data_IF_584120616062
#
_entry.id   IF_584120616062
#
_cell.length_a   1.000
_cell.length_b   1.000
_cell.length_c   1.000
_cell.angle_alpha   90.00
_cell.angle_beta   90.00
_cell.angle_gamma   90.00
#
_symmetry.space_group_name_H-M   'P 1'
#
loop_
_entity.id
_entity.type
_entity.pdbx_description
1 polymer ?
#
# COMPACT_ATOMS: atom_id res chain seq x y z
N UNK A 1 0.62 -26.48 9.61
CA UNK A 1 -0.04 -25.80 8.21
C UNK A 1 -0.42 -24.76 8.29
N UNK A 2 0.68 -23.66 7.95
CA UNK A 2 0.19 -22.37 7.73
C UNK A 2 0.52 -21.14 6.13
N UNK A 3 0.15 -20.38 6.32
CA UNK A 3 -0.18 -19.94 4.79
C UNK A 3 1.58 -19.27 5.03
N UNK A 4 2.60 -19.08 4.17
CA UNK A 4 3.86 -17.87 3.63
C UNK A 4 3.32 -16.75 3.58
N UNK A 5 2.81 -15.42 3.87
CA UNK A 5 2.66 -14.16 3.67
C UNK A 5 4.34 -13.40 3.18
N UNK A 6 4.07 -12.75 1.98
CA UNK A 6 4.72 -11.68 1.85
C UNK A 6 4.32 -10.55 1.47
N UNK A 7 4.81 -9.40 1.66
CA UNK A 7 4.39 -8.19 1.37
C UNK A 7 5.13 -8.10 -0.57
N UNK A 8 4.41 -7.98 -1.26
CA UNK A 8 4.49 -7.70 -2.58
C UNK A 8 4.23 -6.20 -3.03
N UNK A 9 5.33 -5.61 -4.21
CA UNK A 9 4.75 -3.97 -4.82
C UNK A 9 4.71 -4.29 -6.33
N UNK A 10 4.50 -3.53 -7.40
CA UNK A 10 4.02 -3.52 -8.64
C UNK A 10 4.77 -2.35 -9.11
N UNK A 11 5.51 -2.18 -9.62
CA UNK A 11 5.99 -0.67 -10.36
C UNK A 11 5.88 -0.58 -11.68
N UNK A 12 6.20 0.04 -12.48
CA UNK A 12 6.40 0.99 -13.77
C UNK A 12 4.91 0.33 -14.95
N UNK A 13 5.31 0.98 -16.23
CA UNK A 13 4.03 0.96 -17.20
C UNK A 13 4.10 -0.24 -17.21
N UNK A 14 5.02 -1.72 -17.02
CA UNK A 14 4.72 -2.74 -17.59
C UNK A 14 4.94 -3.67 -16.17
N UNK A 15 4.05 -3.44 -15.45
CA UNK A 15 3.94 -4.01 -13.94
C UNK A 15 4.91 -4.88 -13.78
N UNK A 16 6.18 -4.50 -12.93
CA UNK A 16 7.10 -5.34 -12.52
C UNK A 16 6.96 -5.34 -11.18
N UNK A 17 6.58 -6.50 -10.63
CA UNK A 17 6.08 -7.34 -9.53
C UNK A 17 7.56 -7.36 -8.63
N UNK A 18 7.44 -6.99 -7.73
CA UNK A 18 8.43 -7.30 -6.53
C UNK A 18 7.93 -7.95 -5.63
N UNK A 19 8.48 -9.31 -5.04
CA UNK A 19 8.27 -10.16 -3.54
C UNK A 19 8.76 -9.79 -2.82
N UNK A 20 8.23 -9.80 -1.34
CA UNK A 20 9.22 -10.16 -0.14
C UNK A 20 9.95 -8.52 -0.06
N UNK A 21 9.17 -7.31 -0.39
CA UNK A 21 9.71 -5.96 -0.49
C UNK A 21 9.72 -5.36 1.37
N UNK A 22 10.97 -5.28 1.84
CA UNK A 22 11.14 -4.69 3.54
C UNK A 22 10.86 -3.41 3.93
N UNK A 23 10.37 -2.91 2.62
CA UNK A 23 9.38 -1.60 3.27
C UNK A 23 8.64 -1.06 1.73
N UNK A 24 7.36 -0.72 2.36
CA UNK A 24 6.82 0.62 1.75
C UNK A 24 6.58 2.10 1.67
N UNK A 25 7.86 2.90 1.77
CA UNK A 25 8.22 3.51 1.68
C UNK A 25 7.48 4.20 0.73
N UNK A 26 6.55 5.82 1.07
CA UNK A 26 6.24 7.03 -0.09
C UNK A 26 7.46 7.53 -0.80
N UNK A 27 7.29 7.88 -1.46
CA UNK A 27 8.49 8.59 -2.51
C UNK A 27 8.19 9.36 -3.42
N UNK A 28 9.01 10.29 -4.47
CA UNK A 28 9.18 10.94 -5.53
C UNK A 28 9.52 10.35 -6.34
N UNK A 29 9.79 8.57 -6.42
CA UNK A 29 9.81 8.04 -7.70
C UNK A 29 9.10 6.33 -7.60
N UNK A 30 9.03 5.92 -8.58
CA UNK A 30 7.83 4.70 -8.77
C UNK A 30 9.02 3.85 -8.49
N UNK A 31 8.72 2.34 -7.02
CA UNK A 31 9.74 1.84 -7.43
C UNK A 31 9.89 1.08 -5.60
N UNK A 32 10.27 -0.26 -5.62
CA UNK A 32 10.36 -0.89 -4.02
C UNK A 32 10.90 -0.48 -3.40
N UNK A 33 11.07 -0.76 -1.85
CA UNK A 33 12.30 -0.82 -0.61
C UNK A 33 12.47 0.75 -0.55
N UNK A 34 12.13 1.88 -1.40
CA UNK A 34 12.76 3.32 -1.40
C UNK A 34 13.35 3.55 -0.42
N UNK A 35 14.92 4.48 -0.79
CA UNK A 35 15.14 5.08 0.69
C UNK A 35 14.48 5.97 0.97
N UNK A 36 14.13 6.30 2.43
CA UNK A 36 13.43 7.89 2.80
C UNK A 36 14.64 9.00 2.33
N UNK A 37 16.07 9.51 2.26
CA UNK A 37 16.69 10.51 2.09
C UNK A 37 17.18 11.13 0.71
N UNK A 38 17.05 9.76 -0.37
CA UNK A 38 17.04 9.91 -1.95
C UNK A 38 15.63 9.84 -2.70
N UNK A 39 14.10 9.61 -1.54
CA UNK A 39 13.43 9.78 -2.47
C UNK A 39 12.08 10.96 -1.61
N UNK A 40 12.96 11.79 -1.44
CA UNK A 40 12.08 12.89 -0.33
C UNK A 40 10.09 13.31 -1.88
N UNK A 41 9.29 13.31 -1.12
CA UNK A 41 8.21 14.16 -1.38
C UNK A 41 7.93 15.22 -0.51
N UNK A 42 8.71 15.99 -2.17
CA UNK A 42 8.35 17.79 -1.70
C UNK A 42 6.96 18.44 -1.17
N UNK A 43 7.02 19.50 -0.29
CA UNK A 43 5.59 19.58 0.17
C UNK A 43 4.67 20.40 -0.84
N UNK A 44 3.48 19.98 -1.04
CA UNK A 44 2.62 20.24 -2.00
C UNK A 44 2.52 19.16 -3.75
N UNK A 45 3.07 18.31 -3.45
CA UNK A 45 3.93 17.17 -4.35
C UNK A 45 2.91 16.18 -3.61
N UNK A 46 2.56 14.67 -4.67
CA UNK A 46 2.47 13.42 -3.95
C UNK A 46 3.19 12.95 -4.13
N UNK A 47 3.13 11.31 -3.29
CA UNK A 47 4.11 10.41 -3.82
C UNK A 47 3.40 9.48 -5.38
N UNK A 48 4.53 8.79 -5.60
CA UNK A 48 3.99 7.95 -6.68
C UNK A 48 3.19 6.83 -6.00
N UNK A 49 2.15 6.63 -6.54
CA UNK A 49 1.14 5.51 -6.28
C UNK A 49 1.98 4.37 -6.04
N UNK A 50 1.73 3.58 -4.29
CA UNK A 50 2.00 2.19 -4.28
C UNK A 50 1.11 1.12 -4.49
N UNK A 51 1.00 0.06 -5.47
CA UNK A 51 0.39 -0.60 -5.91
C UNK A 51 0.75 -1.68 -4.77
N UNK A 52 0.37 -2.30 -4.18
CA UNK A 52 0.63 -3.19 -3.04
C UNK A 52 -0.34 -4.17 -2.93
N UNK A 53 0.27 -5.56 -3.06
CA UNK A 53 -0.22 -7.31 -2.76
C UNK A 53 0.25 -7.71 -1.64
N UNK A 54 -0.82 -8.66 -0.85
CA UNK A 54 -0.41 -9.25 0.04
C UNK A 54 -0.25 -10.55 -1.34
N UNK A 55 1.10 -11.25 -1.23
CA UNK A 55 1.28 -12.98 -1.80
C UNK A 55 1.38 -13.96 -0.55
N UNK A 56 0.73 -14.64 -0.93
CA UNK A 56 0.03 -15.88 -0.44
C UNK A 56 0.90 -17.40 -0.82
N UNK A 57 1.48 -18.22 -0.18
CA UNK A 57 2.16 -19.48 -0.56
C UNK A 57 2.10 -20.61 0.40
N UNK A 58 2.75 -21.80 -0.05
CA UNK A 58 2.62 -22.99 1.26
C UNK A 58 1.68 -23.58 1.27
N UNK A 59 0.78 -23.95 2.66
CA UNK A 59 0.36 -25.44 2.60
C UNK A 59 -1.03 -24.75 3.90
N UNK A 60 -2.15 -24.22 2.94
CA UNK A 60 -3.46 -23.61 3.41
C UNK A 60 -4.31 -23.93 2.56
N UNK A 61 -5.95 -24.23 2.64
CA UNK A 61 -7.04 -24.39 2.10
C UNK A 61 -7.71 -23.47 1.10
N UNK A 62 -7.72 -22.61 2.14
CA UNK A 62 -8.43 -20.89 1.92
C UNK A 62 -7.87 -19.34 3.05
N UNK A 63 -7.69 -18.60 1.90
CA UNK A 63 -7.81 -17.39 2.84
C UNK A 63 -8.82 -16.31 2.58
N UNK A 64 -9.45 -15.87 3.36
CA UNK A 64 -10.57 -15.36 3.10
C UNK A 64 -10.45 -14.11 4.23
N UNK A 65 -11.12 -12.96 4.52
CA UNK A 65 -11.87 -11.87 5.07
C UNK A 65 -10.73 -11.00 5.39
N UNK A 66 -10.31 -10.45 4.03
CA UNK A 66 -9.02 -9.53 3.91
C UNK A 66 -9.18 -8.13 4.40
N UNK A 67 -8.69 -7.87 5.61
CA UNK A 67 -8.80 -6.33 5.87
C UNK A 67 -7.73 -5.48 6.24
N UNK A 68 -7.52 -4.22 5.30
CA UNK A 68 -6.49 -3.36 5.41
C UNK A 68 -6.61 -2.10 5.91
N UNK A 69 -5.80 -1.78 6.37
CA UNK A 69 -6.17 -0.62 7.75
C UNK A 69 -5.15 0.01 8.09
N UNK A 70 -4.64 1.98 8.42
CA UNK A 70 -3.65 2.16 8.95
C UNK A 70 -4.04 2.14 10.60
N UNK A 71 -3.16 0.73 11.19
CA UNK A 71 -3.48 0.73 12.74
C UNK A 71 -3.04 1.41 13.58
N UNK A 72 -1.70 1.78 12.98
CA UNK A 72 -0.95 3.46 14.35
C UNK A 72 -0.35 4.08 13.08
N UNK A 73 0.34 4.98 14.06
CA UNK A 73 0.86 6.04 13.15
C UNK A 73 -0.08 7.37 13.64
N UNK A 74 0.61 8.54 13.26
CA UNK A 74 -0.37 9.64 13.50
C UNK A 74 0.47 10.84 12.02
N UNK A 75 -0.22 10.67 11.15
CA UNK A 75 0.05 11.84 10.00
C UNK A 75 0.10 13.17 10.75
N UNK A 76 0.93 13.91 10.37
CA UNK A 76 1.17 15.38 10.42
C UNK A 76 -0.48 16.22 9.91
N UNK A 77 0.05 17.49 9.73
CA UNK A 77 -1.27 18.37 9.49
C UNK A 77 -0.76 18.31 7.39
N UNK A 78 -1.72 18.37 7.03
CA UNK A 78 -1.72 18.96 5.54
C UNK A 78 -1.06 17.11 4.68
N UNK A 79 -0.91 16.16 5.01
CA UNK A 79 -0.38 14.96 4.89
C UNK A 79 -1.62 13.97 5.16
N UNK A 80 -1.89 13.43 3.87
CA UNK A 80 -2.62 12.59 3.45
C UNK A 80 -2.33 11.17 3.02
N UNK A 81 -2.50 9.83 3.59
CA UNK A 81 -2.75 8.66 2.90
C UNK A 81 -3.94 8.28 2.29
N UNK A 82 -4.12 8.33 0.87
CA UNK A 82 -5.49 7.51 0.25
C UNK A 82 -5.20 6.46 -0.09
N UNK A 83 -6.08 5.97 -0.25
CA UNK A 83 -6.23 4.39 -0.38
C UNK A 83 -7.19 3.86 -1.54
N UNK A 84 -7.24 2.75 -1.92
CA UNK A 84 -8.10 1.98 -2.67
C UNK A 84 -7.78 0.45 -2.76
N UNK A 85 -8.86 -0.23 -2.95
CA UNK A 85 -8.45 -1.49 -3.30
C UNK A 85 -9.34 -2.38 -4.36
N UNK A 86 -8.81 -3.43 -4.78
CA UNK A 86 -9.35 -4.07 -6.09
C UNK A 86 -9.02 -3.28 -7.71
N UNK A 87 -8.14 -2.28 -7.35
CA UNK A 87 -8.46 -1.57 -8.60
C UNK A 87 -7.48 -2.38 -9.79
N UNK A 88 -8.05 -1.90 -10.66
CA UNK A 88 -6.83 -3.00 -12.08
C UNK A 88 -5.64 -2.28 -12.06
N UNK A 89 -4.53 -2.75 -12.08
CA UNK A 89 -2.84 -2.37 -12.15
C UNK A 89 -2.93 -1.29 -13.39
N UNK A 90 -2.52 -0.05 -12.60
CA UNK A 90 -2.34 0.70 -13.83
C UNK A 90 -0.73 1.41 -13.32
N UNK A 91 -0.55 2.00 -14.50
CA UNK A 91 1.11 3.14 -14.22
C UNK A 91 1.16 3.66 -13.29
N UNK A 92 2.04 3.40 -12.09
CA UNK A 92 2.11 4.63 -10.88
C UNK A 92 1.74 6.19 -11.60
N UNK A 93 1.15 6.89 -10.38
CA UNK A 93 1.02 8.55 -11.05
C UNK A 93 1.89 9.20 -9.39
N UNK A 94 2.43 10.46 -10.15
CA UNK A 94 2.97 11.16 -9.05
C UNK A 94 2.01 12.48 -8.71
N UNK A 95 0.78 12.70 -9.53
CA UNK A 95 -0.29 13.44 -9.88
C UNK A 95 -1.19 13.05 -8.82
N UNK A 96 -2.12 13.53 -8.33
CA UNK A 96 -3.60 13.42 -7.57
C UNK A 96 -3.90 12.06 -8.09
N UNK A 97 -4.27 11.09 -7.13
CA UNK A 97 -4.80 9.66 -7.61
C UNK A 97 -5.77 9.52 -8.10
N UNK A 98 -6.21 9.26 -9.34
CA UNK A 98 -7.92 8.67 -9.37
C UNK A 98 -8.20 7.39 -8.90
N UNK A 99 -7.53 6.85 -8.83
CA UNK A 99 -7.95 5.31 -8.35
C UNK A 99 -8.04 5.20 -6.05
N UNK A 100 -6.72 5.92 -5.97
CA UNK A 100 -6.51 6.05 -4.90
C UNK A 100 -7.32 7.34 -4.03
N UNK A 101 -8.86 7.49 -3.64
CA UNK A 101 -9.23 8.54 -3.72
C UNK A 101 -10.00 8.69 -2.30
N UNK A 102 -9.99 7.66 -1.33
CA UNK A 102 -10.75 7.88 -0.35
C UNK A 102 -9.09 7.85 1.09
N UNK A 103 -9.34 8.55 1.78
CA UNK A 103 -8.52 8.84 3.05
C UNK A 103 -8.04 7.04 3.90
N UNK A 104 -7.02 6.58 3.78
CA UNK A 104 -7.06 5.35 4.60
C UNK A 104 -7.78 4.74 5.78
N UNK A 105 -8.54 3.59 5.80
CA UNK A 105 -9.22 3.30 7.21
C UNK A 105 -8.14 3.47 8.10
N UNK A 106 -8.14 3.40 9.13
CA UNK A 106 -8.03 3.76 10.73
C UNK A 106 -8.22 2.73 11.41
N UNK A 107 -9.31 2.14 11.38
CA UNK A 107 -9.68 0.85 12.41
C UNK A 107 -10.20 -0.46 11.46
N UNK A 108 -9.94 -1.42 12.00
CA UNK A 108 -10.55 -2.79 11.49
C UNK A 108 -12.16 -2.54 10.86
N UNK A 109 -13.08 -1.92 11.50
CA UNK A 109 -14.42 -2.17 11.25
C UNK A 109 -14.62 -1.37 9.56
N UNK A 110 -13.87 -0.08 9.30
CA UNK A 110 -13.84 0.77 8.35
C UNK A 110 -13.33 0.06 7.36
N UNK A 111 -12.23 -0.76 7.50
CA UNK A 111 -10.86 -1.52 6.23
C UNK A 111 -11.45 -1.97 5.12
N UNK A 112 -10.43 -1.79 4.08
CA UNK A 112 -10.69 -1.94 2.52
C UNK A 112 -10.29 -3.86 2.87
N UNK A 113 -10.83 -4.07 2.00
CA UNK A 113 -11.36 -5.63 1.84
C UNK A 113 -10.53 -5.98 0.32
N UNK A 114 -9.50 -5.96 0.03
CA UNK A 114 -9.03 -6.83 -1.23
C UNK A 114 -9.67 -7.94 -1.27
N UNK A 115 -9.35 -8.15 -2.80
CA UNK A 115 -9.89 -9.46 -2.74
C UNK A 115 -9.18 -10.41 -2.55
N UNK A 116 -9.72 -11.79 -2.18
CA UNK A 116 -8.45 -12.91 -1.36
C UNK A 116 -7.80 -13.45 -2.76
N UNK A 117 -6.58 -13.99 -2.59
CA UNK A 117 -6.00 -14.82 -3.32
C UNK A 117 -6.74 -16.27 -3.44
N UNK A 118 -7.11 -16.36 -5.14
CA UNK A 118 -8.22 -17.42 -5.80
C UNK A 118 -7.16 -18.80 -5.57
N UNK A 119 -5.84 -18.63 -5.64
CA UNK A 119 -4.71 -19.92 -5.85
C UNK A 119 -3.60 -19.73 -4.98
N UNK A 120 -2.60 -20.86 -5.60
CA UNK A 120 -1.52 -20.89 -4.56
C UNK A 120 -0.09 -21.78 -5.08
N UNK A 121 0.80 -20.94 -5.38
CA UNK A 121 1.03 -19.11 -4.55
C UNK A 121 -0.17 -18.42 -5.26
N UNK A 122 -0.58 -17.54 -5.03
CA UNK A 122 -1.48 -16.37 -5.51
C UNK A 122 -1.60 -14.85 -4.70
N UNK A 123 -2.06 -13.90 -5.10
CA UNK A 123 -2.24 -12.55 -4.77
C UNK A 123 -3.27 -12.45 -4.29
N UNK A 124 -3.90 -11.31 -2.80
CA UNK A 124 -4.73 -10.70 -2.88
C UNK A 124 -5.15 -9.51 -3.92
N UNK A 125 -6.09 -9.02 -4.56
CA UNK A 125 -6.73 -8.15 -4.75
C UNK A 125 -5.76 -6.62 -4.81
N UNK A 126 -5.76 -5.59 -5.46
CA UNK A 126 -4.72 -4.54 -5.20
C UNK A 126 -4.90 -3.68 -3.86
N UNK A 127 -4.15 -3.66 -3.26
CA UNK A 127 -4.30 -2.30 -2.85
C UNK A 127 -3.30 -1.04 -3.13
N UNK A 128 -3.85 -0.44 -3.32
CA UNK A 128 -3.22 1.13 -4.10
C UNK A 128 -2.95 1.95 -2.94
N UNK A 129 -2.07 3.09 -2.50
CA UNK A 129 -1.85 3.96 -1.88
C UNK A 129 -1.34 5.18 -2.24
N UNK A 130 -1.44 6.32 -1.89
CA UNK A 130 -0.89 7.28 -2.02
C UNK A 130 -0.19 8.44 -1.07
N UNK A 131 0.55 9.12 -0.60
CA UNK A 131 0.85 10.41 0.33
C UNK A 131 0.70 11.46 -0.75
N UNK A 132 -0.16 12.43 -0.16
CA UNK A 132 -0.46 13.17 -0.61
C UNK A 132 0.20 14.50 0.47
N UNK A 133 0.63 15.97 0.12
CA UNK A 133 0.21 16.74 0.74
C UNK A 133 -0.13 18.06 0.11
N UNK A 134 -0.55 18.99 0.88
CA UNK A 134 -0.94 19.91 0.56
C UNK A 134 0.88 21.03 0.52
N UNK A 135 0.74 22.22 -0.24
CA UNK A 135 1.70 23.43 0.12
C UNK A 135 2.15 23.63 1.05
N UNK A 136 0.90 23.90 2.47
CA UNK A 136 1.56 23.95 3.96
C UNK A 136 2.02 22.42 4.62
N UNK A 137 2.09 21.65 4.45
CA UNK A 137 2.81 20.72 4.61
C UNK A 137 3.99 20.99 5.17
N UNK A 138 4.47 20.71 6.64
CA UNK A 138 5.78 20.99 7.42
C UNK A 138 6.64 20.50 6.74
N UNK A 139 7.80 20.84 6.63
CA UNK A 139 8.73 20.54 5.81
C UNK A 139 9.59 18.98 7.27
N UNK A 140 9.82 18.13 6.88
CA UNK A 140 10.38 17.08 7.69
C UNK A 140 9.98 15.64 7.63
N UNK A 141 10.54 14.70 8.47
CA UNK A 141 10.49 13.61 8.74
C UNK A 141 8.96 13.27 8.53
N UNK A 142 8.15 12.19 7.98
CA UNK A 142 6.93 11.94 8.35
C UNK A 142 7.00 11.08 9.59
N UNK A 143 6.34 10.64 10.48
CA UNK A 143 6.69 9.53 11.56
C UNK A 143 6.14 8.35 10.67
N UNK A 144 6.69 7.17 11.48
CA UNK A 144 6.31 5.81 11.05
C UNK A 144 5.21 5.96 10.58
N UNK A 145 4.54 5.18 9.84
CA UNK A 145 2.52 4.53 9.64
C UNK A 145 2.89 2.86 9.81
N UNK A 146 1.90 2.32 10.86
CA UNK A 146 1.76 1.48 10.47
C UNK A 146 0.09 0.40 9.90
N UNK A 147 0.58 -0.22 8.61
CA UNK A 147 -0.30 -0.90 8.25
C UNK A 147 -0.71 -2.31 8.24
N UNK A 148 -2.01 -2.55 8.20
CA UNK A 148 -2.31 -4.17 8.92
C UNK A 148 -2.90 -4.84 7.62
N UNK A 149 -2.59 -5.67 7.31
CA UNK A 149 -3.78 -7.18 6.66
C UNK A 149 -4.05 -7.99 7.62
N UNK A 150 -4.93 -8.28 7.91
CA UNK A 150 -5.51 -9.01 8.58
C UNK A 150 -6.53 -9.92 7.68
N UNK A 151 -6.54 -11.61 7.79
CA UNK A 151 -7.11 -12.55 7.09
C UNK A 151 -7.61 -13.35 7.65
N UNK A 152 -8.41 -14.39 7.15
CA UNK A 152 -8.21 -15.72 7.83
C UNK A 152 -8.06 -16.58 7.47
N UNK A 153 -7.43 -18.17 7.72
CA UNK A 153 -6.53 -19.16 7.22
C UNK A 153 -7.36 -20.23 7.82
N UNK A 154 -7.77 -21.62 6.59
CA UNK A 154 -8.52 -22.40 6.45
C UNK A 154 -7.57 -23.44 5.91
#
# INVERSE_FOLDING_TARGET
>A
MAATFQHSESNGAGEVVTNGIANTNFGNNDGPNLSTPNNQVIAGNNSFEKWYRGRFSGTFTTISNLRFFKSAGSLPANVDIKAAADATYATPVDTTSIVATVDVPTTEGGALAPAAPSGNPDFSGYITLQLQTTVAATPGAVPTQTFTLKYDEV
#
